data_IF_500727827256
#
_entry.id   IF_500727827256
#
_cell.length_a   1.000
_cell.length_b   1.000
_cell.length_c   1.000
_cell.angle_alpha   90.00
_cell.angle_beta   90.00
_cell.angle_gamma   90.00
#
_symmetry.space_group_name_H-M   'P 1'
#
loop_
_entity.id
_entity.type
_entity.pdbx_description
1 polymer ?
#
# COMPACT_ATOMS: atom_id res chain seq x y z
N UNK A 1 -7.31 -26.29 11.12
CA UNK A 1 -7.62 -24.90 10.19
C UNK A 1 -8.64 -24.08 10.31
N UNK A 2 -9.48 -23.23 11.06
CA UNK A 2 -10.50 -22.62 11.16
C UNK A 2 -10.02 -22.08 9.22
N UNK A 3 -11.41 -22.59 8.66
CA UNK A 3 -11.54 -21.46 7.31
C UNK A 3 -11.01 -19.95 7.49
N UNK A 4 -10.27 -19.40 7.36
CA UNK A 4 -9.53 -18.22 7.43
C UNK A 4 -10.68 -17.57 6.61
N UNK A 5 -11.28 -16.84 7.20
CA UNK A 5 -12.78 -15.79 6.09
C UNK A 5 -11.46 -14.42 6.02
N UNK A 6 -11.63 -14.01 4.71
CA UNK A 6 -11.04 -12.94 4.78
C UNK A 6 -11.52 -11.69 5.92
N UNK A 7 -10.83 -10.48 6.39
CA UNK A 7 -11.77 -9.72 7.58
C UNK A 7 -10.40 -8.69 6.63
N UNK A 8 -10.92 -7.21 7.66
CA UNK A 8 -10.10 -6.04 7.50
C UNK A 8 -11.09 -5.17 7.31
N UNK A 9 -10.30 -3.92 7.05
CA UNK A 9 -11.01 -2.69 6.82
C UNK A 9 -11.32 -2.64 5.03
N UNK A 10 -10.47 -3.20 4.41
CA UNK A 10 -10.44 -3.69 3.10
C UNK A 10 -11.74 -4.18 2.76
N UNK A 11 -12.01 -5.24 3.23
CA UNK A 11 -13.33 -6.46 2.97
C UNK A 11 -14.75 -5.70 3.79
N UNK A 12 -14.56 -4.90 4.98
CA UNK A 12 -15.76 -4.39 5.06
C UNK A 12 -16.16 -3.09 4.54
N UNK A 13 -14.99 -2.16 3.94
CA UNK A 13 -15.52 -1.18 2.97
C UNK A 13 -15.77 -1.91 1.82
N UNK A 14 -15.20 -2.83 1.27
CA UNK A 14 -15.66 -3.57 -0.14
C UNK A 14 -17.21 -3.82 0.02
N UNK A 15 -17.53 -5.06 1.05
CA UNK A 15 -18.75 -5.16 1.55
C UNK A 15 -20.00 -4.21 1.58
N UNK A 16 -18.94 -2.49 2.40
CA UNK A 16 -20.27 -1.56 2.16
C UNK A 16 -20.73 -1.02 0.61
N UNK A 17 -19.50 -1.45 -0.12
CA UNK A 17 -19.71 -0.62 -1.14
C UNK A 17 -20.56 -1.74 -2.12
N UNK A 18 -20.52 -2.98 -1.87
CA UNK A 18 -21.53 -4.07 -2.86
C UNK A 18 -22.84 -3.90 -2.45
N UNK A 19 -22.63 -3.60 -0.96
CA UNK A 19 -24.58 -3.47 -0.44
C UNK A 19 -25.14 -1.92 -0.98
N UNK A 20 -24.17 -1.10 -1.61
CA UNK A 20 -24.51 0.13 -1.54
C UNK A 20 -24.78 0.29 -3.24
N UNK A 21 -24.09 -0.47 -3.66
CA UNK A 21 -24.75 -0.43 -5.46
C UNK A 21 -25.19 -1.57 -5.60
N UNK A 22 -25.53 -2.39 -5.14
CA UNK A 22 -26.71 -3.43 -4.96
C UNK A 22 -25.96 -4.76 -5.73
N UNK A 23 -24.72 -4.73 -5.45
CA UNK A 23 -23.56 -5.55 -6.41
C UNK A 23 -23.68 -7.14 -6.12
N UNK A 24 -23.60 -8.28 -7.16
CA UNK A 24 -22.77 -9.05 -6.28
C UNK A 24 -21.25 -9.51 -6.06
N UNK A 25 -20.57 -9.50 -4.96
CA UNK A 25 -19.05 -9.21 -4.53
C UNK A 25 -18.79 -10.70 -4.22
N UNK A 26 -17.85 -11.07 -4.86
CA UNK A 26 -17.25 -12.24 -4.56
C UNK A 26 -15.56 -11.78 -4.53
N UNK A 27 -14.82 -12.45 -3.40
CA UNK A 27 -13.59 -12.24 -2.88
C UNK A 27 -12.93 -13.06 -3.39
N UNK A 28 -11.73 -12.50 -4.36
CA UNK A 28 -10.40 -13.30 -4.74
C UNK A 28 -8.99 -13.33 -4.58
N UNK A 29 -8.59 -13.93 -3.55
CA UNK A 29 -7.22 -13.53 -2.54
C UNK A 29 -5.86 -13.73 -3.86
N UNK A 30 -5.34 -12.52 -4.20
CA UNK A 30 -3.64 -12.56 -4.75
C UNK A 30 -2.55 -11.84 -4.17
N UNK A 31 -1.58 -12.43 -4.57
CA UNK A 31 -0.16 -11.48 -4.29
C UNK A 31 -0.69 -10.12 -5.00
N UNK A 32 -0.13 -9.24 -4.23
CA UNK A 32 -0.15 -7.73 -4.93
C UNK A 32 0.24 -7.45 -5.84
N UNK A 33 1.32 -8.00 -6.62
CA UNK A 33 2.43 -7.74 -7.55
C UNK A 33 1.49 -8.44 -9.02
N UNK A 34 0.60 -9.40 -8.17
CA UNK A 34 -0.20 -9.67 -9.43
C UNK A 34 -1.97 -9.40 -9.84
N UNK A 35 -2.03 -8.35 -9.11
CA UNK A 35 -3.16 -7.74 -9.27
C UNK A 35 -3.72 -6.76 -10.73
N UNK A 36 -2.30 -5.84 -10.76
CA UNK A 36 -3.03 -5.49 -12.66
C UNK A 36 -2.55 -6.58 -13.44
N UNK A 37 -1.96 -7.18 -13.48
CA UNK A 37 -2.25 -8.17 -14.59
C UNK A 37 -3.29 -9.32 -14.39
N UNK A 38 -3.56 -9.92 -13.22
CA UNK A 38 -4.96 -10.26 -13.14
C UNK A 38 -6.01 -9.75 -13.81
N UNK A 39 -6.13 -8.01 -13.01
CA UNK A 39 -7.39 -7.68 -13.85
C UNK A 39 -7.50 -7.38 -15.40
N UNK A 40 -6.27 -7.05 -16.13
CA UNK A 40 -5.60 -6.87 -17.36
C UNK A 40 -6.43 -8.31 -17.77
N UNK A 41 -6.58 -9.30 -17.49
CA UNK A 41 -7.04 -10.40 -17.84
C UNK A 41 -8.16 -10.76 -17.19
N UNK A 42 -8.87 -9.89 -16.97
CA UNK A 42 -10.17 -10.15 -16.87
C UNK A 42 -10.30 -11.19 -15.89
N UNK A 43 -9.27 -11.46 -14.75
CA UNK A 43 -9.43 -12.75 -13.82
C UNK A 43 -10.77 -12.26 -12.25
N UNK A 44 -10.78 -10.64 -12.49
CA UNK A 44 -11.87 -9.93 -11.67
C UNK A 44 -12.04 -8.76 -12.19
N UNK A 45 -12.96 -8.01 -11.46
CA UNK A 45 -13.34 -6.85 -12.21
C UNK A 45 -12.87 -5.58 -11.17
N UNK A 46 -12.62 -5.65 -10.00
CA UNK A 46 -11.94 -4.68 -9.38
C UNK A 46 -10.89 -4.90 -8.62
N UNK A 47 -10.00 -4.06 -8.05
CA UNK A 47 -8.56 -4.42 -6.73
C UNK A 47 -8.97 -3.34 -5.36
N UNK A 48 -9.21 -4.00 -4.39
CA UNK A 48 -9.56 -3.51 -3.36
C UNK A 48 -8.49 -4.52 -2.28
N UNK A 49 -7.04 -3.00 -2.13
CA UNK A 49 -5.99 -3.66 -1.59
C UNK A 49 -5.09 -2.69 -1.33
N UNK A 50 -5.40 -1.23 -1.00
CA UNK A 50 -4.95 -0.53 -0.38
C UNK A 50 -3.48 0.43 -2.06
N UNK A 51 -4.11 0.03 -3.10
CA UNK A 51 -3.23 0.13 -4.02
C UNK A 51 -3.14 1.72 -4.29
N UNK A 52 -1.88 2.16 -3.66
CA UNK A 52 -1.00 3.49 -4.07
C UNK A 52 -1.41 4.03 -5.84
N UNK A 53 -2.02 4.86 -5.74
CA UNK A 53 -1.75 5.48 -6.83
C UNK A 53 -1.05 6.14 -7.77
N UNK A 54 -0.45 5.70 -8.72
CA UNK A 54 1.14 6.06 -9.33
C UNK A 54 0.50 6.72 -10.81
N UNK A 55 1.36 7.66 -11.55
CA UNK A 55 1.08 7.99 -13.06
C UNK A 55 1.90 6.51 -13.64
N UNK A 56 2.50 5.44 -13.27
CA UNK A 56 2.74 4.03 -14.26
C UNK A 56 1.72 3.28 -13.70
N UNK A 57 1.07 3.03 -13.11
CA UNK A 57 -0.36 2.15 -12.61
C UNK A 57 -1.13 2.53 -12.86
N UNK A 58 -1.58 4.29 -13.17
CA UNK A 58 -2.66 4.99 -13.67
C UNK A 58 -2.76 5.05 -15.60
N UNK A 59 -1.44 4.74 -15.77
CA UNK A 59 -1.10 4.45 -17.66
C UNK A 59 -2.07 3.26 -17.70
N UNK A 60 -2.01 2.17 -17.39
CA UNK A 60 -2.52 0.43 -16.94
C UNK A 60 -3.88 0.42 -16.36
N UNK A 61 -4.40 1.11 -15.66
CA UNK A 61 -5.98 0.91 -14.98
C UNK A 61 -6.43 2.19 -14.67
N UNK A 62 -7.28 2.38 -14.49
CA UNK A 62 -8.35 3.26 -13.70
C UNK A 62 -8.28 2.97 -12.62
N UNK A 63 -8.05 3.82 -11.70
CA UNK A 63 -8.42 4.43 -10.31
C UNK A 63 -9.65 5.25 -10.02
N UNK A 64 -10.68 4.82 -9.09
CA UNK A 64 -11.23 5.77 -8.41
C UNK A 64 -10.89 6.71 -7.63
N UNK A 65 -11.71 7.59 -7.15
CA UNK A 65 -11.19 8.66 -6.14
C UNK A 65 -10.32 7.88 -4.81
N UNK A 66 -9.35 8.55 -4.02
CA UNK A 66 -8.52 8.23 -3.02
C UNK A 66 -9.45 7.82 -2.03
N UNK A 67 -9.70 7.00 -1.15
CA UNK A 67 -10.77 6.50 -0.77
C UNK A 67 -10.07 6.60 0.69
N UNK A 68 -8.88 6.62 1.38
CA UNK A 68 -7.96 6.80 2.43
C UNK A 68 -6.80 7.41 2.29
N UNK A 69 -5.81 8.08 2.88
CA UNK A 69 -4.50 8.91 2.57
C UNK A 69 -3.75 8.32 3.99
N UNK A 70 -2.82 7.99 3.87
CA UNK A 70 -2.22 6.90 4.95
C UNK A 70 -0.42 8.01 4.59
N UNK A 71 -0.62 9.03 5.94
CA UNK A 71 1.16 9.36 6.09
C UNK A 71 2.07 8.56 6.42
N UNK A 72 3.48 8.60 5.55
CA UNK A 72 4.33 7.94 6.09
C UNK A 72 5.01 8.32 7.15
N UNK A 73 5.58 7.09 8.33
CA UNK A 73 5.92 7.32 9.50
C UNK A 73 7.03 6.79 9.40
N UNK A 74 8.05 7.59 10.20
CA UNK A 74 9.16 6.83 10.89
C UNK A 74 8.76 6.32 12.27
N UNK A 75 8.93 4.33 12.33
CA UNK A 75 8.93 3.85 13.74
C UNK A 75 9.82 3.38 14.30
N UNK A 76 10.37 4.00 15.64
CA UNK A 76 11.24 3.64 16.25
C UNK A 76 10.92 3.07 17.88
N UNK A 77 11.71 2.31 18.25
CA UNK A 77 11.67 1.64 19.97
C UNK A 77 11.12 2.97 20.21
N UNK A 78 10.55 2.68 21.58
CA UNK A 78 10.28 3.08 22.97
C UNK A 78 11.88 3.46 23.76
N UNK A 79 11.79 4.85 23.73
CA UNK A 79 13.31 4.57 24.37
C UNK A 79 14.73 4.62 23.13
N UNK A 80 14.68 4.25 21.93
CA UNK A 80 15.38 3.95 21.06
C UNK A 80 15.68 5.93 20.92
N UNK A 81 17.21 5.81 20.35
CA UNK A 81 17.50 7.05 19.68
C UNK A 81 16.40 7.69 18.18
N UNK A 82 15.50 8.46 18.49
CA UNK A 82 14.47 8.74 17.21
C UNK A 82 15.02 9.84 16.57
N UNK A 83 15.57 9.46 15.67
CA UNK A 83 16.23 10.36 14.37
C UNK A 83 15.17 10.82 13.81
N UNK A 84 14.26 11.71 14.16
CA UNK A 84 13.08 12.20 13.97
C UNK A 84 13.87 13.88 13.46
N UNK A 85 14.86 14.01 13.55
CA UNK A 85 15.83 15.24 13.09
C UNK A 85 16.71 14.09 11.84
N UNK A 86 16.26 15.29 10.53
CA UNK A 86 16.78 14.60 9.05
C UNK A 86 18.82 14.45 9.59
N UNK A 87 19.54 15.48 10.29
CA UNK A 87 20.48 15.36 10.78
C UNK A 87 21.11 14.45 11.22
N UNK A 88 20.05 13.89 12.59
CA UNK A 88 20.92 12.74 13.37
C UNK A 88 20.26 11.32 12.86
N UNK A 89 19.23 11.32 11.58
CA UNK A 89 19.07 10.00 10.71
C UNK A 89 20.37 9.72 9.63
N UNK A 90 21.43 10.56 9.66
CA UNK A 90 22.66 10.13 8.50
C UNK A 90 23.42 9.06 9.28
N UNK A 91 23.80 8.03 8.30
CA UNK A 91 24.19 6.92 9.26
C UNK A 91 23.43 5.58 10.09
N UNK A 92 22.00 6.05 10.03
CA UNK A 92 21.51 4.81 10.71
C UNK A 92 21.07 3.99 9.80
N UNK A 93 21.12 2.30 9.68
CA UNK A 93 20.54 1.18 8.65
C UNK A 93 18.89 1.72 9.19
N UNK A 94 18.20 1.99 8.24
CA UNK A 94 16.58 1.92 8.43
C UNK A 94 16.11 0.52 7.62
N UNK A 95 15.79 -0.19 8.29
CA UNK A 95 14.60 -1.18 8.25
C UNK A 95 13.31 -1.09 7.34
N UNK A 96 13.22 -0.71 5.81
CA UNK A 96 12.17 -0.06 5.10
C UNK A 96 11.19 -1.38 4.68
N UNK A 97 10.17 -1.51 4.68
CA UNK A 97 9.37 -2.14 3.74
C UNK A 97 9.10 -1.25 2.51
N UNK A 98 10.00 -1.74 1.46
CA UNK A 98 9.74 -1.00 -0.10
C UNK A 98 8.26 -1.77 -0.60
N UNK A 99 7.16 -0.74 -1.53
CA UNK A 99 6.73 -1.35 -2.38
C UNK A 99 5.14 -0.58 -2.75
N UNK A 100 5.10 0.31 -1.61
CA UNK A 100 3.64 1.14 -1.47
C UNK A 100 3.71 2.82 -1.66
N UNK A 101 5.07 3.46 -1.78
CA UNK A 101 5.34 4.46 -1.66
C UNK A 101 6.02 4.43 -3.33
N UNK A 102 5.74 5.55 -4.11
CA UNK A 102 6.66 5.92 -5.21
C UNK A 102 8.03 6.78 -4.95
N UNK A 103 8.07 7.30 -3.94
CA UNK A 103 9.08 7.91 -3.17
C UNK A 103 10.19 6.74 -2.38
N UNK A 104 11.43 6.63 -2.49
CA UNK A 104 12.19 6.19 -2.24
C UNK A 104 13.07 6.88 -0.87
N UNK A 105 11.75 7.32 0.39
CA UNK A 105 11.82 7.64 1.38
C UNK A 105 13.41 7.45 2.32
N UNK A 106 13.44 5.92 2.38
CA UNK A 106 14.54 5.57 2.87
C UNK A 106 15.95 5.74 2.50
N UNK A 107 16.22 6.00 1.13
CA UNK A 107 16.85 6.34 0.73
C UNK A 107 17.22 7.86 0.96
N UNK A 108 16.16 8.63 1.33
CA UNK A 108 16.81 10.17 1.01
C UNK A 108 16.81 10.38 2.46
N UNK A 109 16.68 9.62 3.36
CA UNK A 109 17.00 9.42 4.87
C UNK A 109 18.57 9.53 5.41
N UNK A 110 19.48 8.57 4.13
CA UNK A 110 20.56 8.29 4.54
C UNK A 110 21.34 8.93 3.42
N UNK A 111 21.08 10.31 2.88
CA UNK A 111 22.46 10.76 2.68
C UNK A 111 23.39 10.44 1.51
N UNK A 112 22.76 9.83 0.40
CA UNK A 112 23.30 9.77 -0.52
C UNK A 112 24.63 10.68 -0.91
N UNK A 113 25.34 11.57 -0.49
CA UNK A 113 26.49 12.25 -1.33
C UNK A 113 27.26 11.45 -2.42
N UNK A 114 26.05 11.79 -3.92
CA UNK A 114 27.31 11.66 -4.90
C UNK A 114 27.96 12.57 -4.98
N UNK A 115 29.50 12.42 -4.53
CA UNK A 115 30.70 12.95 -5.35
C UNK A 115 30.30 13.02 -6.82
#
# INVERSE_FOLDING_TARGET
>A
MLKGELEGFDIELGNAICKAGNFSCHWVESSFDALIPALQAKKFDAINSAMNITEARARSIAFTQPIYRIPTMLVAKTGGKSGTDRRRSEGQEHRCITGIHPGNLCERSTGSRRV
#
